data_IF_037021015224
#
_entry.id   IF_037021015224
#
_cell.length_a   1.000
_cell.length_b   1.000
_cell.length_c   1.000
_cell.angle_alpha   90.00
_cell.angle_beta   90.00
_cell.angle_gamma   90.00
#
_symmetry.space_group_name_H-M   'P 1'
#
loop_
_entity.id
_entity.type
_entity.pdbx_description
1 polymer ?
#
# COMPACT_ATOMS: atom_id res chain seq x y z
N UNK A 1 5.88 -37.53 8.80
CA UNK A 1 7.11 -37.16 8.32
C UNK A 1 7.04 -36.33 7.17
N UNK A 2 7.30 -35.47 7.23
CA UNK A 2 7.34 -34.27 6.39
C UNK A 2 8.18 -33.29 6.16
N UNK A 3 9.12 -33.93 4.88
CA UNK A 3 10.27 -33.13 4.50
C UNK A 3 9.85 -31.98 4.13
N UNK A 4 10.34 -31.03 5.14
CA UNK A 4 10.32 -29.74 4.53
C UNK A 4 11.67 -29.33 3.06
N UNK A 5 11.04 -29.29 2.57
CA UNK A 5 12.26 -28.69 1.01
C UNK A 5 12.71 -27.16 1.32
N UNK A 6 14.11 -27.25 1.53
CA UNK A 6 14.85 -26.29 1.51
C UNK A 6 14.72 -25.64 0.06
N UNK A 7 14.54 -24.48 -0.32
CA UNK A 7 14.77 -23.76 -1.62
C UNK A 7 16.04 -23.46 -1.21
N UNK A 8 17.19 -23.57 -2.34
CA UNK A 8 18.18 -23.13 -2.07
C UNK A 8 18.41 -21.58 -3.03
N UNK A 9 18.16 -20.01 -2.14
CA UNK A 9 18.09 -18.82 -2.73
C UNK A 9 19.41 -18.93 -3.59
N UNK A 10 19.28 -18.12 -4.90
CA UNK A 10 20.16 -17.04 -5.47
C UNK A 10 20.96 -16.16 -4.22
N UNK A 11 22.05 -16.30 -4.64
CA UNK A 11 23.25 -15.00 -3.70
C UNK A 11 22.91 -13.65 -4.30
N UNK A 12 21.84 -13.00 -3.01
CA UNK A 12 21.78 -12.30 -3.15
C UNK A 12 23.03 -11.44 -2.61
N UNK A 13 23.37 -10.20 -2.19
CA UNK A 13 24.19 -9.44 -1.62
C UNK A 13 23.96 -8.95 -0.30
N UNK A 14 23.88 -9.67 0.79
CA UNK A 14 23.68 -9.46 1.94
C UNK A 14 24.16 -8.00 2.29
N UNK A 15 23.68 -7.02 3.10
CA UNK A 15 24.46 -5.88 3.58
C UNK A 15 25.19 -6.71 4.86
N UNK A 16 26.47 -5.98 5.42
CA UNK A 16 26.86 -6.29 6.34
C UNK A 16 26.64 -5.64 7.59
N UNK A 17 25.61 -6.64 8.58
CA UNK A 17 24.53 -6.89 9.68
C UNK A 17 23.67 -7.55 9.22
N UNK A 18 23.55 -8.51 10.52
CA UNK A 18 22.77 -9.81 10.73
C UNK A 18 21.55 -9.63 10.51
N UNK A 19 20.16 -9.95 9.90
CA UNK A 19 18.76 -10.42 9.83
C UNK A 19 18.35 -9.77 11.22
N UNK A 20 17.59 -8.66 11.39
CA UNK A 20 16.67 -8.06 12.48
C UNK A 20 15.89 -9.30 12.95
N UNK A 21 15.04 -10.22 12.00
CA UNK A 21 14.09 -11.14 12.60
C UNK A 21 15.05 -12.22 13.32
N UNK A 22 16.39 -12.32 12.63
CA UNK A 22 17.49 -13.31 13.38
C UNK A 22 17.51 -13.35 14.65
N UNK A 23 17.22 -12.20 14.94
CA UNK A 23 18.67 -11.24 16.39
C UNK A 23 17.53 -12.13 17.53
N UNK A 24 17.81 -12.49 18.15
CA UNK A 24 16.83 -12.95 19.78
C UNK A 24 16.56 -12.40 20.09
N UNK A 25 15.98 -10.70 20.73
CA UNK A 25 16.27 -9.69 20.82
C UNK A 25 14.52 -9.27 19.79
N UNK A 26 14.63 -9.95 18.99
CA UNK A 26 13.04 -9.78 18.03
C UNK A 26 12.07 -10.38 18.09
N UNK A 27 11.97 -11.66 18.53
CA UNK A 27 10.65 -12.29 19.34
C UNK A 27 10.31 -11.94 20.11
N UNK A 28 11.40 -11.13 21.44
CA UNK A 28 11.09 -10.29 22.82
C UNK A 28 10.80 -9.29 22.85
N UNK A 29 10.74 -8.63 21.43
CA UNK A 29 10.12 -6.65 21.49
C UNK A 29 8.60 -7.54 20.31
N UNK A 30 8.57 -8.85 19.54
CA UNK A 30 7.43 -9.11 19.41
C UNK A 30 6.14 -9.38 20.21
N UNK A 31 6.44 -10.42 21.41
CA UNK A 31 5.94 -10.63 22.14
C UNK A 31 5.24 -9.90 23.71
N UNK A 32 6.47 -8.12 23.87
CA UNK A 32 5.88 -7.57 24.32
C UNK A 32 5.22 -6.33 23.91
N UNK A 33 5.19 -6.10 22.73
CA UNK A 33 4.11 -5.23 21.94
C UNK A 33 2.62 -6.26 22.05
N UNK A 34 3.01 -7.71 21.57
CA UNK A 34 1.12 -8.45 21.53
C UNK A 34 0.51 -8.49 23.02
N UNK A 35 1.88 -8.32 24.27
CA UNK A 35 1.07 -8.18 25.46
C UNK A 35 0.46 -6.88 26.07
N UNK A 36 0.74 -5.59 25.04
CA UNK A 36 0.36 -4.37 25.49
C UNK A 36 -0.59 -4.58 24.37
N UNK A 37 -0.73 -4.90 23.41
CA UNK A 37 -2.00 -4.84 22.40
C UNK A 37 -3.50 -4.98 22.73
N UNK A 38 -4.04 -6.22 23.45
CA UNK A 38 -5.00 -6.56 24.25
C UNK A 38 -5.71 -5.25 25.29
N UNK A 39 -4.36 -4.67 26.08
CA UNK A 39 -4.82 -3.34 26.82
C UNK A 39 -5.02 -2.21 26.42
N UNK A 40 -4.64 -1.95 25.17
CA UNK A 40 -5.28 -0.48 24.55
C UNK A 40 -6.80 -0.08 24.10
N UNK A 41 -7.09 0.84 24.51
CA UNK A 41 -8.43 1.28 23.93
C UNK A 41 -8.32 2.13 22.65
N UNK A 42 -9.19 2.44 21.92
CA UNK A 42 -9.49 2.37 20.85
C UNK A 42 -8.34 3.74 20.03
N UNK A 43 -8.21 4.53 21.06
CA UNK A 43 -7.19 5.85 20.59
C UNK A 43 -5.66 5.53 21.01
N UNK A 44 -5.19 4.02 21.72
CA UNK A 44 -3.94 3.85 22.11
C UNK A 44 -3.47 3.80 23.19
N UNK A 45 -4.22 4.25 24.41
CA UNK A 45 -4.04 4.52 25.68
C UNK A 45 -4.60 3.31 26.07
N UNK A 46 -4.11 3.23 27.95
CA UNK A 46 -4.85 2.11 28.63
C UNK A 46 -5.53 2.45 29.88
N UNK A 47 -6.62 1.84 29.48
CA UNK A 47 -7.54 2.82 30.85
C UNK A 47 -7.60 1.54 31.73
N UNK A 48 -6.89 1.54 32.74
CA UNK A 48 -6.42 0.65 34.09
C UNK A 48 -7.57 0.46 35.23
N UNK A 49 -9.13 1.22 34.43
CA UNK A 49 -10.17 1.11 35.55
C UNK A 49 -11.10 0.25 34.52
N UNK A 50 -10.72 -0.63 33.39
CA UNK A 50 -11.58 -1.27 32.92
C UNK A 50 -11.54 -2.95 32.84
N UNK A 51 -12.48 -3.75 32.46
CA UNK A 51 -12.59 -5.37 33.37
C UNK A 51 -10.79 -5.52 32.02
N UNK A 52 -10.25 -6.64 32.57
CA UNK A 52 -9.42 -7.48 32.25
C UNK A 52 -8.41 -6.38 32.04
N UNK A 53 -8.05 -4.84 32.70
CA UNK A 53 -6.97 -4.47 32.13
C UNK A 53 -5.87 -5.00 33.20
N UNK A 54 -4.38 -4.72 33.11
CA UNK A 54 -3.23 -4.91 33.48
C UNK A 54 -3.24 -4.94 34.94
N UNK A 55 -2.40 -4.62 35.48
CA UNK A 55 -1.53 -4.13 37.35
C UNK A 55 -0.89 -2.95 35.75
N UNK A 56 -0.52 -1.99 36.77
CA UNK A 56 0.43 -1.18 36.29
C UNK A 56 1.89 -1.05 35.75
N UNK A 57 2.61 -2.16 37.04
CA UNK A 57 3.66 -2.37 36.82
C UNK A 57 4.19 -3.97 35.88
N UNK A 58 3.04 -4.32 35.67
CA UNK A 58 2.82 -5.23 34.34
C UNK A 58 3.29 -4.16 32.35
N UNK A 59 2.04 -3.38 32.71
CA UNK A 59 2.27 -2.55 31.30
C UNK A 59 3.67 -1.55 31.47
N UNK A 60 4.38 -1.20 32.56
CA UNK A 60 5.35 -0.75 32.93
C UNK A 60 6.68 -1.83 32.60
N UNK A 61 6.32 -2.87 32.62
CA UNK A 61 7.86 -3.98 32.79
C UNK A 61 7.36 -4.33 30.95
N UNK A 62 6.44 -4.19 30.54
CA UNK A 62 5.62 -4.49 28.50
C UNK A 62 6.72 -3.24 27.70
N UNK A 63 6.34 -2.20 28.35
CA UNK A 63 6.90 -0.65 27.92
C UNK A 63 8.61 -1.22 27.58
N UNK A 64 9.13 -1.42 28.90
CA UNK A 64 10.65 -1.50 29.22
C UNK A 64 10.66 -2.25 28.38
N UNK A 65 10.40 -3.78 28.49
CA UNK A 65 11.14 -4.17 27.34
C UNK A 65 10.52 -4.71 25.73
N UNK A 66 9.83 -3.64 25.24
CA UNK A 66 10.43 -3.24 24.38
C UNK A 66 10.96 -2.23 23.69
N UNK A 67 11.62 -1.00 25.17
CA UNK A 67 12.44 -0.23 24.76
C UNK A 67 13.77 -0.66 24.96
N UNK A 68 14.16 -1.45 25.73
CA UNK A 68 14.92 -2.60 25.94
C UNK A 68 15.78 -3.39 24.62
N UNK A 69 14.51 -3.78 24.10
CA UNK A 69 14.59 -4.64 22.81
C UNK A 69 15.03 -3.67 21.55
N UNK A 70 14.44 -2.50 21.56
CA UNK A 70 14.90 -1.59 20.15
C UNK A 70 16.33 -1.03 20.84
N UNK A 71 16.46 -0.69 22.20
CA UNK A 71 18.14 -0.74 22.17
C UNK A 71 19.05 -1.78 21.57
N UNK A 72 19.06 -2.80 22.05
CA UNK A 72 19.56 -4.30 21.43
C UNK A 72 19.51 -4.41 20.12
N UNK A 73 18.36 -4.15 19.01
CA UNK A 73 18.42 -4.51 17.68
C UNK A 73 19.17 -3.06 17.26
N UNK A 74 18.51 -1.76 17.57
CA UNK A 74 19.05 -0.47 17.06
C UNK A 74 20.85 -0.58 16.54
N UNK A 75 22.19 -1.56 16.75
CA UNK A 75 23.20 -1.40 16.52
C UNK A 75 23.02 -2.41 14.93
N UNK A 76 22.04 -2.85 14.79
CA UNK A 76 21.54 -3.80 13.29
C UNK A 76 21.91 -2.67 12.33
N UNK A 77 20.87 -1.38 12.79
CA UNK A 77 20.16 -0.68 12.00
C UNK A 77 20.91 0.78 11.76
N UNK A 78 22.18 1.22 11.91
CA UNK A 78 22.55 2.58 12.56
C UNK A 78 22.02 3.51 11.77
N UNK A 79 21.62 3.53 10.54
CA UNK A 79 20.84 4.21 9.89
C UNK A 79 19.64 5.22 10.53
N UNK A 80 19.18 4.37 11.43
CA UNK A 80 17.58 4.51 11.93
C UNK A 80 17.88 5.09 13.47
N UNK A 81 19.77 4.90 14.00
CA UNK A 81 19.93 5.23 14.92
C UNK A 81 18.88 6.38 15.98
N UNK A 82 18.85 7.73 15.37
CA UNK A 82 18.54 8.57 15.90
C UNK A 82 16.78 8.43 16.01
N UNK A 83 16.44 8.05 15.41
CA UNK A 83 14.69 6.94 15.61
C UNK A 83 15.06 6.39 16.90
N UNK A 84 15.24 5.20 16.45
CA UNK A 84 15.67 4.05 17.97
C UNK A 84 15.63 4.76 19.29
N UNK A 85 16.44 5.82 19.13
CA UNK A 85 16.59 7.00 20.43
C UNK A 85 15.13 7.73 20.76
N UNK A 86 15.01 8.22 20.01
CA UNK A 86 13.35 9.11 19.97
C UNK A 86 12.12 7.74 20.38
N UNK A 87 12.64 6.47 19.94
CA UNK A 87 11.22 5.71 20.14
C UNK A 87 11.36 5.39 21.51
N UNK A 88 12.36 5.18 21.96
CA UNK A 88 12.64 4.83 23.54
C UNK A 88 12.31 5.75 24.20
N UNK A 89 12.62 7.02 24.13
CA UNK A 89 12.27 8.19 24.96
C UNK A 89 10.98 8.12 24.84
N UNK A 90 10.03 8.25 23.49
CA UNK A 90 8.54 8.52 23.66
C UNK A 90 8.39 7.01 24.43
N UNK A 91 8.64 5.96 23.96
CA UNK A 91 7.85 4.94 25.15
C UNK A 91 7.98 5.00 26.56
N UNK A 92 9.18 5.36 27.44
CA UNK A 92 9.50 5.80 28.50
C UNK A 92 8.56 6.53 29.14
N UNK A 93 8.50 8.28 28.19
CA UNK A 93 7.35 9.03 28.80
C UNK A 93 5.87 9.01 28.61
N UNK A 94 5.85 7.96 27.80
CA UNK A 94 4.23 7.24 27.64
C UNK A 94 3.90 6.44 28.81
N UNK A 95 5.08 5.83 29.61
CA UNK A 95 4.82 5.08 30.41
C UNK A 95 4.84 5.97 31.93
N UNK A 96 5.65 6.83 32.28
CA UNK A 96 5.87 7.66 33.30
C UNK A 96 4.67 8.67 32.88
N UNK A 97 3.94 9.20 31.92
CA UNK A 97 2.36 10.14 31.53
C UNK A 97 1.42 8.57 32.30
N UNK A 98 1.81 8.20 32.49
CA UNK A 98 0.65 6.41 32.88
C UNK A 98 -0.51 6.20 31.51
N UNK A 99 0.24 6.35 31.08
CA UNK A 99 -0.33 5.52 29.45
C UNK A 99 -1.64 6.38 29.12
N UNK A 100 -1.52 7.27 29.04
CA UNK A 100 -2.44 8.17 28.24
C UNK A 100 -2.43 8.08 26.74
N UNK A 101 -3.36 8.81 25.92
CA UNK A 101 -3.70 8.82 24.46
C UNK A 101 -1.99 9.16 24.05
N UNK A 102 -1.11 7.73 23.32
CA UNK A 102 0.38 8.17 22.95
C UNK A 102 0.61 8.93 21.95
N UNK A 103 1.55 9.69 22.12
CA UNK A 103 2.11 10.99 21.24
C UNK A 103 3.62 10.21 21.13
N UNK A 104 3.84 9.90 19.53
CA UNK A 104 5.08 9.73 19.21
C UNK A 104 5.92 10.59 18.10
N UNK A 105 5.38 11.80 18.29
CA UNK A 105 5.68 13.10 17.09
C UNK A 105 7.22 12.78 17.27
N UNK A 106 7.97 12.75 18.02
CA UNK A 106 9.72 12.94 17.84
C UNK A 106 9.85 11.83 17.91
N UNK A 107 9.69 10.36 17.46
CA UNK A 107 10.42 9.49 16.88
C UNK A 107 9.42 9.46 15.28
N UNK A 108 8.35 10.23 15.00
CA UNK A 108 7.52 9.65 13.80
C UNK A 108 8.60 10.81 12.77
N UNK A 109 9.07 12.13 13.66
CA UNK A 109 10.08 12.79 12.65
C UNK A 109 11.42 12.51 13.17
N UNK A 110 11.84 11.51 13.44
CA UNK A 110 13.48 11.40 13.53
C UNK A 110 13.58 10.09 12.29
N UNK A 111 12.29 9.11 11.91
CA UNK A 111 12.34 7.79 10.94
C UNK A 111 12.00 8.71 9.66
N UNK A 112 13.30 8.82 8.72
CA UNK A 112 13.69 8.82 7.91
C UNK A 112 13.64 7.92 6.83
N UNK A 113 12.67 6.66 6.51
CA UNK A 113 13.13 5.77 5.47
C UNK A 113 13.38 6.00 3.63
N UNK A 114 12.78 7.05 3.89
CA UNK A 114 12.80 7.66 2.42
C UNK A 114 13.94 8.68 2.15
N UNK A 115 15.16 8.90 3.03
CA UNK A 115 16.24 9.32 2.80
C UNK A 115 17.46 8.00 2.31
N UNK A 116 16.81 6.97 2.67
CA UNK A 116 17.73 5.56 2.37
C UNK A 116 16.81 4.63 2.22
N UNK A 117 16.93 4.58 1.15
CA UNK A 117 16.29 3.77 -0.09
C UNK A 117 17.40 3.20 -0.71
N UNK A 118 18.15 2.00 -0.38
CA UNK A 118 18.98 1.42 -0.18
C UNK A 118 18.21 0.29 -0.52
N UNK A 119 18.62 -0.51 -1.94
CA UNK A 119 17.73 -2.19 -1.47
C UNK A 119 17.91 -3.42 -0.58
N UNK A 120 17.25 -3.96 -0.58
CA UNK A 120 17.53 -4.54 0.64
C UNK A 120 18.05 -3.81 2.12
N UNK A 121 17.85 -2.99 2.42
CA UNK A 121 17.87 -2.17 3.50
C UNK A 121 17.09 -2.44 4.28
N UNK A 122 17.08 -2.83 5.68
CA UNK A 122 16.15 -3.48 6.83
C UNK A 122 15.70 -2.26 7.39
N UNK A 123 14.72 -1.84 8.34
CA UNK A 123 14.12 -1.34 9.18
C UNK A 123 13.54 -1.69 10.05
N UNK A 124 13.69 -1.50 11.01
CA UNK A 124 12.49 -1.88 12.64
C UNK A 124 11.64 -0.53 12.44
N UNK A 125 10.12 -0.94 12.29
CA UNK A 125 9.27 0.26 12.79
C UNK A 125 8.40 -0.12 14.00
N UNK A 126 8.59 0.25 15.03
CA UNK A 126 7.38 0.07 15.69
C UNK A 126 7.10 1.67 16.40
N UNK A 127 5.72 1.62 16.12
CA UNK A 127 4.53 3.28 16.54
C UNK A 127 3.36 2.45 17.28
N UNK A 128 2.14 3.10 18.04
CA UNK A 128 1.40 2.93 18.45
C UNK A 128 0.32 3.52 17.28
N UNK A 129 -0.35 2.86 16.19
CA UNK A 129 -0.88 3.11 15.34
C UNK A 129 -2.20 2.55 14.39
N UNK A 130 -3.31 2.79 14.01
CA UNK A 130 -3.97 1.96 13.10
C UNK A 130 -3.82 1.31 11.41
N UNK A 131 -4.29 0.61 11.23
CA UNK A 131 -3.97 -0.13 9.83
C UNK A 131 -5.07 0.05 8.81
N UNK A 132 -4.39 0.57 7.52
CA UNK A 132 -5.55 0.82 6.81
C UNK A 132 -5.70 -0.24 6.52
N UNK A 133 -7.55 -0.79 6.49
CA UNK A 133 -7.97 -1.91 5.39
C UNK A 133 -7.74 -3.04 6.41
N UNK A 134 -7.43 -2.66 7.69
CA UNK A 134 -6.90 -3.52 8.94
C UNK A 134 -7.96 -3.32 10.12
N UNK A 135 -6.94 -2.86 11.16
CA UNK A 135 -7.88 -2.72 12.32
C UNK A 135 -7.49 -0.66 12.42
N UNK A 136 -8.57 0.05 12.70
CA UNK A 136 -8.96 0.96 12.78
C UNK A 136 -8.81 1.47 14.21
N UNK A 137 -8.23 0.75 15.12
CA UNK A 137 -8.14 0.91 16.70
C UNK A 137 -6.77 1.50 16.74
N UNK A 138 -5.91 2.13 17.64
CA UNK A 138 -4.47 2.43 17.40
C UNK A 138 -3.89 1.94 18.71
N UNK A 139 -3.15 0.75 17.81
CA UNK A 139 -2.27 -0.43 18.74
C UNK A 139 -1.12 0.05 18.40
N UNK A 140 -0.29 -0.57 19.53
CA UNK A 140 1.45 -0.60 19.01
C UNK A 140 1.14 -1.74 17.89
N UNK A 141 2.47 -1.46 17.14
CA UNK A 141 2.43 -2.81 16.35
C UNK A 141 4.26 -2.64 15.91
N UNK A 142 5.04 -3.67 15.60
CA UNK A 142 6.16 -3.95 15.42
C UNK A 142 6.02 -4.74 14.13
N UNK A 143 6.98 -3.65 12.92
CA UNK A 143 7.31 -4.30 11.67
C UNK A 143 8.63 -4.69 11.16
N UNK A 144 9.10 -5.47 10.88
CA UNK A 144 10.13 -5.74 10.39
C UNK A 144 10.14 -5.76 9.15
N UNK A 145 10.36 -4.63 7.97
CA UNK A 145 10.22 -4.20 6.80
C UNK A 145 11.93 -4.29 6.19
N UNK A 146 11.72 -4.68 4.81
CA UNK A 146 12.73 -4.62 4.05
C UNK A 146 12.82 -3.79 2.59
N UNK A 147 13.71 -2.97 2.21
CA UNK A 147 12.90 -1.90 1.02
C UNK A 147 13.11 -2.61 -0.44
N UNK A 148 12.58 -1.96 -1.43
CA UNK A 148 12.55 -2.65 -2.64
C UNK A 148 13.09 -1.62 -3.37
N UNK A 149 14.19 -1.63 -3.80
CA UNK A 149 14.48 -0.15 -4.75
C UNK A 149 15.85 -0.32 -5.48
N UNK A 150 15.69 -1.88 -6.24
CA UNK A 150 16.87 -2.14 -7.26
C UNK A 150 17.11 -0.97 -7.97
N UNK A 151 18.44 -0.97 -8.67
CA UNK A 151 19.15 0.14 -9.60
C UNK A 151 18.40 0.68 -10.47
N UNK A 152 17.56 -0.37 -11.32
CA UNK A 152 16.82 0.09 -12.35
C UNK A 152 15.51 1.25 -12.21
N UNK A 153 14.40 0.58 -10.32
CA UNK A 153 13.70 1.41 -10.37
C UNK A 153 14.36 3.14 -9.83
N UNK A 154 15.33 3.43 -8.90
CA UNK A 154 15.58 4.11 -8.18
C UNK A 154 16.31 5.01 -9.83
N UNK A 155 16.90 4.36 -10.86
CA UNK A 155 16.56 5.60 -12.50
C UNK A 155 15.51 6.00 -12.79
N UNK A 156 14.37 5.26 -12.94
CA UNK A 156 13.27 5.50 -13.38
C UNK A 156 12.78 6.38 -12.53
N UNK A 157 12.42 6.76 -10.55
CA UNK A 157 12.48 7.48 -10.52
C UNK A 157 13.29 9.03 -10.54
N UNK A 158 14.38 8.76 -10.56
CA UNK A 158 15.26 9.84 -10.67
C UNK A 158 15.07 10.65 -11.75
N UNK A 159 14.90 9.96 -13.11
CA UNK A 159 15.10 10.49 -14.31
C UNK A 159 13.34 10.65 -15.13
N UNK A 160 12.52 9.52 -14.79
CA UNK A 160 11.23 9.91 -14.94
C UNK A 160 9.79 10.37 -14.38
N UNK A 161 9.83 9.90 -12.96
CA UNK A 161 8.92 9.09 -11.89
C UNK A 161 9.40 9.84 -11.01
N UNK A 162 10.27 11.00 -10.34
CA UNK A 162 10.21 11.62 -9.54
C UNK A 162 9.31 11.64 -7.99
N UNK A 163 9.57 10.76 -7.01
CA UNK A 163 8.43 10.35 -5.98
C UNK A 163 9.88 10.22 -5.04
N UNK A 164 9.74 11.56 -4.09
CA UNK A 164 11.22 11.49 -3.25
C UNK A 164 10.77 10.78 -1.83
N UNK A 165 8.99 11.08 -1.72
CA UNK A 165 8.63 10.18 -0.52
C UNK A 165 8.59 8.84 -0.36
N UNK A 166 8.20 7.93 -2.27
CA UNK A 166 7.67 6.82 -2.17
C UNK A 166 8.96 5.88 -1.07
N UNK A 167 8.58 4.88 -0.89
CA UNK A 167 9.16 3.19 -0.13
C UNK A 167 8.73 2.75 -1.39
N UNK A 168 9.08 1.56 -1.42
CA UNK A 168 8.59 0.27 -1.53
C UNK A 168 9.29 -0.86 -0.67
N UNK A 169 8.17 -1.59 -0.10
CA UNK A 169 8.79 -2.35 0.79
C UNK A 169 8.15 -3.53 0.89
N UNK A 170 8.67 -4.29 1.47
CA UNK A 170 8.19 -5.62 1.71
C UNK A 170 8.83 -6.19 3.58
N UNK A 171 7.11 -7.06 3.66
CA UNK A 171 7.19 -7.72 5.13
C UNK A 171 8.83 -8.57 5.30
N UNK A 172 9.32 -8.71 6.26
CA UNK A 172 10.26 -9.25 7.15
C UNK A 172 9.34 -10.47 8.18
N UNK A 173 8.76 -9.20 8.76
CA UNK A 173 8.15 -10.33 10.21
C UNK A 173 7.21 -8.86 10.62
N UNK A 174 6.48 -9.32 11.71
CA UNK A 174 5.03 -8.65 12.38
C UNK A 174 4.99 -9.18 13.23
N UNK A 175 3.89 -7.80 14.53
CA UNK A 175 2.96 -8.15 14.69
C UNK A 175 1.64 -8.27 14.41
N UNK A 176 0.59 -8.51 14.72
CA UNK A 176 -0.86 -9.47 14.07
C UNK A 176 -1.77 -8.00 13.80
N UNK A 177 -1.39 -7.16 14.21
CA UNK A 177 -2.30 -6.16 13.12
C UNK A 177 -1.86 -5.93 11.84
N UNK A 178 -0.57 -6.37 11.41
CA UNK A 178 -0.82 -6.28 9.86
C UNK A 178 -0.49 -7.45 9.52
N UNK A 179 -1.08 -9.24 10.52
CA UNK A 179 -2.24 -10.31 9.42
C UNK A 179 -3.43 -9.52 9.27
N UNK A 180 -3.33 -8.73 8.50
CA UNK A 180 -5.08 -7.93 8.08
C UNK A 180 -4.50 -7.64 6.52
N UNK A 181 -5.60 -6.90 5.72
CA UNK A 181 -5.91 -6.86 4.53
C UNK A 181 -4.89 -5.55 4.63
N UNK A 182 -3.92 -5.06 5.47
CA UNK A 182 -3.17 -3.98 5.37
C UNK A 182 -1.96 -3.89 4.19
N UNK A 183 -1.75 -2.87 3.64
CA UNK A 183 -0.57 -2.91 2.26
C UNK A 183 -0.33 -1.95 2.61
N UNK A 184 -0.02 -1.15 3.48
CA UNK A 184 0.25 0.59 3.35
C UNK A 184 1.64 0.78 4.82
N UNK A 185 1.60 1.58 5.07
CA UNK A 185 2.62 1.34 6.26
C UNK A 185 2.85 4.08 6.24
N UNK A 186 1.91 4.27 6.79
CA UNK A 186 1.82 5.45 6.13
C UNK A 186 1.98 6.41 7.70
N UNK A 187 2.81 7.77 7.81
CA UNK A 187 3.04 8.46 8.89
C UNK A 187 1.49 8.91 9.43
N UNK A 188 0.84 9.40 8.62
CA UNK A 188 -0.84 9.71 9.16
C UNK A 188 -1.18 8.76 10.11
N UNK A 189 -1.37 7.47 10.16
CA UNK A 189 -1.56 6.51 11.04
C UNK A 189 -1.29 6.58 12.56
N UNK A 190 -0.12 6.91 12.56
CA UNK A 190 0.24 6.94 13.80
C UNK A 190 0.04 8.10 14.85
N UNK A 191 -0.03 7.43 15.69
CA UNK A 191 -0.41 8.76 17.23
C UNK A 191 0.67 9.34 17.36
N UNK A 192 0.19 11.08 17.75
CA UNK A 192 0.66 12.23 17.26
C UNK A 192 0.40 12.95 18.29
N UNK A 193 0.67 14.16 19.40
CA UNK A 193 -0.17 15.38 19.63
C UNK A 193 -0.38 16.02 18.57
N UNK A 194 0.08 16.37 17.62
CA UNK A 194 -0.01 17.17 16.40
C UNK A 194 0.06 16.42 14.96
N UNK A 195 -0.65 16.69 14.01
CA UNK A 195 -0.12 16.47 12.77
C UNK A 195 1.34 16.97 11.99
N UNK A 196 2.54 16.58 11.62
CA UNK A 196 3.57 17.09 10.96
C UNK A 196 2.68 17.93 9.92
N UNK A 197 3.74 19.23 9.89
CA UNK A 197 3.08 19.92 8.53
C UNK A 197 3.15 19.13 7.70
N UNK A 198 4.39 18.27 7.12
CA UNK A 198 4.44 17.86 5.59
C UNK A 198 4.88 16.22 6.62
N UNK A 199 4.28 15.29 5.50
CA UNK A 199 4.63 13.78 5.74
C UNK A 199 6.34 13.55 4.73
N UNK A 200 7.02 12.60 5.47
CA UNK A 200 8.20 12.45 4.64
C UNK A 200 8.50 11.51 3.53
N UNK A 201 7.18 10.43 4.26
CA UNK A 201 7.38 8.95 3.67
C UNK A 201 6.20 8.35 3.67
N UNK A 202 6.08 7.88 2.54
CA UNK A 202 5.22 6.37 2.66
C UNK A 202 5.32 5.11 2.02
N UNK A 203 5.19 4.24 2.91
CA UNK A 203 5.32 3.18 2.51
C UNK A 203 4.41 1.80 1.85
N UNK A 204 4.48 1.30 0.85
CA UNK A 204 3.88 0.49 0.18
C UNK A 204 4.40 -0.89 0.04
N UNK A 205 3.11 -2.15 0.88
CA UNK A 205 4.21 -3.25 0.64
C UNK A 205 3.74 -4.25 -0.36
N UNK A 206 5.16 -3.97 -1.78
CA UNK A 206 4.46 -4.77 -2.55
C UNK A 206 4.55 -6.04 -3.01
N UNK A 207 5.54 -7.08 -1.41
CA UNK A 207 5.67 -8.56 -1.57
C UNK A 207 4.12 -8.64 -1.48
N UNK A 208 2.93 -8.49 -0.26
CA UNK A 208 1.58 -8.15 0.07
C UNK A 208 0.91 -8.36 -1.24
N UNK A 209 0.85 -7.06 -1.85
CA UNK A 209 0.01 -7.44 -3.11
C UNK A 209 0.52 -7.57 -4.15
N UNK A 210 2.03 -8.20 -4.68
CA UNK A 210 1.97 -9.33 -5.55
C UNK A 210 1.30 -10.63 -4.56
N UNK A 211 1.56 -10.86 -3.52
CA UNK A 211 1.13 -12.08 -3.29
C UNK A 211 -0.70 -12.66 -3.96
N UNK A 212 -1.41 -10.98 -3.35
CA UNK A 212 -2.67 -11.56 -3.26
C UNK A 212 -3.00 -11.32 -5.11
N UNK A 213 -2.74 -10.50 -5.67
CA UNK A 213 -2.44 -10.53 -7.31
C UNK A 213 -2.27 -12.07 -7.89
N UNK A 214 -1.18 -13.00 -7.43
CA UNK A 214 -1.17 -14.03 -7.68
C UNK A 214 -2.12 -14.97 -7.81
N UNK A 215 -2.86 -14.81 -6.20
CA UNK A 215 -3.62 -15.48 -5.91
C UNK A 215 -4.64 -15.67 -6.18
N UNK A 216 -5.60 -14.01 -6.48
CA UNK A 216 -7.21 -13.59 -7.17
C UNK A 216 -6.79 -14.19 -8.75
N UNK A 217 -5.46 -13.92 -9.54
CA UNK A 217 -5.96 -13.82 -10.79
C UNK A 217 -5.64 -15.82 -10.78
N UNK A 218 -4.97 -16.42 -10.80
CA UNK A 218 -5.31 -17.52 -10.47
C UNK A 218 -6.46 -18.46 -10.38
N UNK A 219 -7.05 -17.92 -9.96
CA UNK A 219 -8.38 -18.09 -8.98
C UNK A 219 -9.50 -17.21 -10.23
N UNK A 220 -9.34 -16.61 -10.74
CA UNK A 220 -9.89 -15.87 -11.97
C UNK A 220 -10.11 -16.44 -12.86
N UNK A 221 -8.56 -16.82 -13.60
CA UNK A 221 -8.18 -17.44 -14.72
C UNK A 221 -9.01 -18.93 -14.72
N UNK A 222 -9.02 -19.94 -13.80
CA UNK A 222 -9.36 -20.73 -13.54
C UNK A 222 -11.17 -20.78 -13.79
N UNK A 223 -11.73 -19.99 -13.10
CA UNK A 223 -13.29 -19.82 -12.53
C UNK A 223 -13.80 -18.86 -14.15
N UNK A 224 -13.03 -17.94 -14.76
CA UNK A 224 -13.55 -17.84 -16.14
C UNK A 224 -13.57 -17.98 -17.22
N UNK A 225 -12.21 -19.57 -17.55
CA UNK A 225 -11.61 -20.11 -18.51
C UNK A 225 -11.16 -19.53 -19.44
N UNK A 226 -10.16 -18.39 -18.60
CA UNK A 226 -9.40 -17.41 -19.15
C UNK A 226 -8.14 -17.80 -19.87
N UNK A 227 -7.24 -17.52 -21.33
CA UNK A 227 -6.22 -17.97 -21.75
C UNK A 227 -5.48 -16.55 -21.59
N UNK A 228 -4.58 -17.02 -20.73
CA UNK A 228 -3.39 -16.27 -20.57
C UNK A 228 -2.12 -16.51 -21.54
N UNK A 229 -1.55 -15.21 -22.16
CA UNK A 229 0.08 -15.32 -22.53
C UNK A 229 1.29 -16.46 -22.02
N UNK A 230 1.54 -16.70 -22.34
CA UNK A 230 3.29 -17.49 -21.39
C UNK A 230 3.52 -17.27 -20.30
N UNK A 231 4.33 -16.10 -21.20
CA UNK A 231 5.39 -15.22 -20.23
C UNK A 231 4.21 -14.61 -18.67
N UNK A 232 2.62 -14.21 -19.45
CA UNK A 232 2.30 -14.03 -18.22
C UNK A 232 1.78 -14.59 -17.09
N UNK A 233 1.69 -16.05 -17.70
CA UNK A 233 1.12 -17.59 -16.46
C UNK A 233 2.51 -17.58 -15.96
N UNK A 234 3.82 -17.29 -16.39
CA UNK A 234 4.85 -17.55 -15.35
C UNK A 234 5.10 -16.23 -14.79
N UNK A 235 4.89 -14.87 -14.89
CA UNK A 235 4.59 -13.72 -14.15
C UNK A 235 3.45 -14.17 -12.97
N UNK A 236 2.46 -14.48 -12.90
CA UNK A 236 1.59 -15.22 -12.10
C UNK A 236 2.23 -16.36 -11.07
N UNK A 237 3.24 -16.50 -11.35
CA UNK A 237 3.61 -18.06 -11.00
C UNK A 237 5.02 -17.72 -10.20
N UNK A 238 5.45 -16.35 -9.89
CA UNK A 238 6.45 -15.63 -9.77
C UNK A 238 6.62 -14.48 -9.08
N UNK A 239 6.89 -14.94 -7.58
CA UNK A 239 6.50 -14.16 -6.59
C UNK A 239 7.57 -12.44 -6.69
N UNK A 240 8.83 -12.62 -6.84
CA UNK A 240 9.55 -11.44 -7.58
C UNK A 240 9.40 -10.97 -8.26
N UNK A 241 9.21 -11.66 -9.33
CA UNK A 241 8.53 -10.63 -10.52
C UNK A 241 7.92 -9.74 -10.36
N UNK A 242 6.35 -10.23 -9.82
CA UNK A 242 4.98 -9.93 -9.26
C UNK A 242 5.63 -8.55 -8.70
N UNK A 243 6.55 -9.05 -7.29
CA UNK A 243 6.87 -7.79 -6.43
C UNK A 243 7.53 -6.87 -7.51
N UNK A 244 8.16 -6.81 -8.22
CA UNK A 244 8.70 -5.57 -9.22
C UNK A 244 8.07 -4.89 -9.94
N UNK A 245 6.79 -5.35 -10.41
CA UNK A 245 5.66 -5.20 -11.09
C UNK A 245 4.81 -3.94 -10.30
N UNK A 246 4.54 -4.74 -8.94
CA UNK A 246 3.95 -3.60 -8.13
C UNK A 246 4.74 -2.43 -7.68
N UNK A 247 5.84 -2.93 -7.14
CA UNK A 247 7.13 -1.20 -6.48
C UNK A 247 6.38 -0.40 -7.42
N UNK A 248 6.90 -0.63 -9.24
CA UNK A 248 6.98 0.24 -10.53
C UNK A 248 5.30 1.08 -10.18
N UNK A 249 4.66 -0.03 -10.03
CA UNK A 249 3.52 0.39 -10.20
C UNK A 249 2.74 1.62 -9.24
N UNK A 250 3.02 1.23 -7.86
CA UNK A 250 3.16 1.89 -6.70
C UNK A 250 3.08 3.26 -6.88
N UNK A 251 4.60 3.60 -7.17
CA UNK A 251 5.99 4.36 -7.53
C UNK A 251 5.06 5.58 -8.73
N UNK A 252 4.37 4.73 -9.57
CA UNK A 252 3.85 5.63 -10.41
C UNK A 252 2.27 6.31 -10.36
N UNK A 253 2.06 5.76 -9.65
CA UNK A 253 0.32 5.76 -9.02
C UNK A 253 0.57 6.65 -8.22
N UNK A 254 1.20 6.49 -6.96
CA UNK A 254 0.88 7.59 -5.98
C UNK A 254 1.79 8.68 -6.04
N UNK A 255 2.96 8.99 -7.01
CA UNK A 255 3.45 10.39 -7.62
C UNK A 255 2.02 10.82 -8.53
N UNK A 256 1.25 10.43 -9.55
CA UNK A 256 -0.43 10.56 -10.05
C UNK A 256 -1.48 11.43 -9.24
N UNK A 257 -1.06 10.60 -8.05
CA UNK A 257 -1.85 12.25 -7.59
C UNK A 257 -1.85 13.74 -7.06
N UNK A 258 -0.74 13.60 -7.20
CA UNK A 258 0.09 15.39 -7.24
C UNK A 258 0.70 15.72 -8.49
N UNK A 259 0.39 14.79 -9.41
CA UNK A 259 1.08 15.54 -10.92
C UNK A 259 -0.43 15.28 -11.74
N UNK A 260 0.03 16.30 -12.80
CA UNK A 260 -1.32 16.28 -14.43
C UNK A 260 -1.47 17.38 -14.21
N UNK A 261 -2.99 17.66 -14.85
CA UNK A 261 -3.67 18.27 -14.64
C UNK A 261 -5.00 17.82 -13.35
N UNK A 262 -5.00 18.55 -12.40
CA UNK A 262 -5.89 18.42 -11.12
C UNK A 262 -7.10 19.15 -11.93
N UNK A 263 -8.24 19.15 -10.70
CA UNK A 263 -9.34 20.36 -10.65
C UNK A 263 -8.52 21.55 -9.98
N UNK A 264 -9.01 22.91 -10.57
CA UNK A 264 -8.63 24.16 -9.79
C UNK A 264 -9.37 23.94 -8.38
N UNK A 265 -8.47 23.98 -7.65
CA UNK A 265 -9.04 24.49 -6.10
C UNK A 265 -7.92 25.40 -5.46
N UNK A 266 -7.83 26.53 -5.50
CA UNK A 266 -6.66 27.44 -5.61
C UNK A 266 -6.69 27.89 -3.85
N UNK A 267 -7.66 27.01 -3.04
CA UNK A 267 -8.29 27.36 -1.81
C UNK A 267 -7.49 26.11 -0.84
N UNK A 268 -7.12 24.97 -1.46
CA UNK A 268 -6.80 23.90 -0.86
C UNK A 268 -7.88 23.09 -0.25
N UNK A 269 -9.18 23.40 0.13
CA UNK A 269 -10.29 23.78 1.27
C UNK A 269 -10.28 21.75 0.95
N UNK A 270 -9.56 21.27 2.16
CA UNK A 270 -9.94 19.64 2.35
C UNK A 270 -11.77 19.51 2.22
N UNK A 271 -12.40 19.01 1.43
CA UNK A 271 -13.48 18.74 1.37
C UNK A 271 -14.13 17.25 0.82
N UNK A 272 -14.64 16.19 1.18
CA UNK A 272 -14.75 14.87 0.90
C UNK A 272 -14.95 15.37 -0.41
N UNK A 273 -14.86 14.07 -1.34
CA UNK A 273 -15.74 13.88 -2.55
C UNK A 273 -16.82 13.31 -2.66
N UNK A 274 -17.42 13.25 -3.64
CA UNK A 274 -18.70 11.96 -3.54
C UNK A 274 -18.01 10.77 -3.80
N UNK A 275 -18.44 9.55 -3.62
CA UNK A 275 -17.90 8.22 -4.05
C UNK A 275 -17.44 7.91 -5.59
N UNK A 276 -18.19 8.21 -6.55
CA UNK A 276 -17.65 8.06 -7.37
C UNK A 276 -16.31 8.93 -8.14
N UNK A 277 -16.03 10.28 -7.57
CA UNK A 277 -14.79 11.24 -8.00
C UNK A 277 -13.66 10.62 -7.09
N UNK A 278 -14.10 9.61 -6.08
CA UNK A 278 -13.33 9.01 -5.17
C UNK A 278 -12.37 7.70 -6.54
N UNK A 279 -13.40 6.90 -7.01
CA UNK A 279 -13.09 5.82 -8.20
C UNK A 279 -12.98 6.33 -9.02
N UNK A 280 -12.86 7.70 -9.64
CA UNK A 280 -12.53 8.01 -10.73
C UNK A 280 -10.94 8.21 -10.40
N UNK A 281 -10.54 9.28 -9.31
CA UNK A 281 -9.18 9.67 -9.00
C UNK A 281 -8.32 8.15 -8.76
N UNK A 282 -8.91 7.05 -8.02
CA UNK A 282 -7.84 6.14 -8.12
C UNK A 282 -7.87 5.38 -9.60
N UNK A 283 -8.87 5.38 -10.17
CA UNK A 283 -8.66 4.89 -11.55
C UNK A 283 -7.56 6.10 -12.59
N UNK A 284 -7.86 6.91 -12.44
CA UNK A 284 -7.26 7.75 -13.31
C UNK A 284 -5.41 8.03 -12.68
N UNK A 285 -5.40 7.54 -11.38
CA UNK A 285 -3.69 7.21 -10.88
C UNK A 285 -3.16 6.02 -11.57
N UNK A 286 -3.73 4.63 -11.86
CA UNK A 286 -3.44 3.47 -11.93
C UNK A 286 -3.43 3.05 -13.68
N UNK A 287 -4.64 4.06 -14.47
CA UNK A 287 -4.53 4.11 -15.87
C UNK A 287 -3.16 5.02 -15.99
N UNK A 288 -3.16 6.07 -15.44
CA UNK A 288 -1.67 6.56 -15.43
C UNK A 288 -0.27 5.78 -15.54
N UNK A 289 -0.36 5.04 -14.68
CA UNK A 289 1.03 3.78 -14.66
C UNK A 289 0.44 3.01 -15.76
N UNK A 290 -0.58 2.68 -15.86
CA UNK A 290 -0.50 2.05 -17.12
C UNK A 290 0.15 2.16 -18.38
N UNK A 291 -0.12 3.55 -18.69
CA UNK A 291 -0.02 4.26 -19.89
C UNK A 291 1.32 4.36 -19.77
N UNK A 292 2.23 4.83 -18.92
CA UNK A 292 3.52 4.62 -18.44
C UNK A 292 4.61 3.63 -19.13
N UNK A 293 3.38 2.46 -18.26
CA UNK A 293 4.02 1.45 -18.56
C UNK A 293 4.31 0.55 -19.89
N UNK A 294 3.10 1.08 -20.58
CA UNK A 294 2.78 0.95 -21.98
C UNK A 294 4.55 1.30 -23.02
N UNK A 295 4.23 2.79 -22.69
CA UNK A 295 6.01 3.02 -22.87
C UNK A 295 7.28 2.34 -22.48
N UNK A 296 7.53 1.93 -21.17
CA UNK A 296 8.17 1.32 -20.71
C UNK A 296 8.42 0.01 -21.38
N UNK A 297 7.53 -1.04 -21.54
CA UNK A 297 7.64 -1.95 -22.18
C UNK A 297 8.23 -1.91 -23.48
N UNK A 298 7.94 -0.62 -24.33
CA UNK A 298 7.90 0.05 -25.85
C UNK A 298 9.91 0.09 -25.94
N UNK A 299 10.17 0.99 -24.89
CA UNK A 299 11.33 1.59 -24.03
C UNK A 299 12.50 0.03 -23.83
N UNK A 300 11.73 -0.84 -23.94
CA UNK A 300 12.72 -2.64 -23.52
C UNK A 300 12.64 -2.66 -21.88
N UNK A 301 11.84 -1.95 -20.78
CA UNK A 301 12.04 -2.41 -19.72
C UNK A 301 10.47 -3.23 -19.12
N UNK A 302 11.54 -4.44 -19.06
CA UNK A 302 10.58 -5.77 -18.51
C UNK A 302 9.39 -5.50 -18.14
N UNK A 303 9.96 -4.48 -16.75
CA UNK A 303 8.49 -4.72 -15.47
C UNK A 303 7.46 -3.49 -16.40
N UNK A 304 7.39 -2.84 -17.62
CA UNK A 304 6.61 -2.14 -18.18
C UNK A 304 5.07 -3.21 -18.81
N UNK A 305 5.46 -4.34 -19.06
CA UNK A 305 4.70 -5.75 -19.50
C UNK A 305 3.92 -6.04 -18.33
N UNK A 306 4.67 -6.25 -17.33
CA UNK A 306 4.14 -6.92 -16.18
C UNK A 306 3.23 -5.94 -15.70
N UNK A 307 3.58 -5.24 -15.31
CA UNK A 307 2.77 -3.95 -14.81
C UNK A 307 0.95 -3.68 -15.28
N UNK A 308 1.08 -3.74 -16.50
CA UNK A 308 0.26 -3.73 -17.73
C UNK A 308 -0.91 -4.72 -17.12
N UNK A 309 -0.75 -5.78 -16.71
CA UNK A 309 -1.39 -6.89 -16.78
C UNK A 309 -1.71 -6.97 -15.18
N UNK A 310 -1.05 -6.60 -14.39
CA UNK A 310 -1.43 -6.16 -12.92
C UNK A 310 -2.31 -5.91 -12.52
N UNK A 311 -2.36 -4.12 -13.25
CA UNK A 311 -3.59 -3.21 -13.02
C UNK A 311 -4.30 -3.62 -13.76
N UNK A 312 -4.84 -4.13 -14.87
CA UNK A 312 -5.62 -5.22 -15.38
C UNK A 312 -6.92 -5.85 -14.78
N UNK A 313 -5.68 -7.00 -14.49
CA UNK A 313 -6.43 -7.78 -13.59
C UNK A 313 -6.90 -7.47 -11.85
N UNK A 314 -5.71 -6.66 -11.59
CA UNK A 314 -6.53 -6.33 -10.17
C UNK A 314 -7.96 -5.42 -10.15
N UNK A 315 -7.48 -4.38 -11.09
CA UNK A 315 -8.88 -3.34 -11.34
C UNK A 315 -10.04 -4.27 -11.58
N UNK A 316 -10.06 -5.68 -12.83
CA UNK A 316 -11.20 -6.31 -13.11
C UNK A 316 -11.64 -7.26 -12.01
N UNK A 317 -10.75 -7.84 -11.19
CA UNK A 317 -11.09 -9.00 -10.43
C UNK A 317 -10.71 -8.71 -8.93
N UNK A 318 -9.52 -8.35 -8.67
CA UNK A 318 -9.33 -8.74 -7.29
C UNK A 318 -9.86 -6.72 -6.49
N UNK A 319 -10.12 -5.86 -7.00
CA UNK A 319 -10.71 -4.92 -6.39
C UNK A 319 -12.31 -4.86 -6.58
N UNK A 320 -13.18 -5.16 -7.36
CA UNK A 320 -13.98 -5.48 -7.39
C UNK A 320 -15.06 -6.47 -6.38
N UNK A 321 -13.95 -7.11 -5.81
CA UNK A 321 -14.39 -8.41 -4.70
C UNK A 321 -13.97 -8.17 -3.48
N UNK A 322 -13.14 -7.38 -3.35
CA UNK A 322 -12.55 -6.61 -1.89
C UNK A 322 -13.58 -5.80 -1.11
N UNK A 323 -13.95 -6.49 -0.10
CA UNK A 323 -14.69 -5.55 1.11
C UNK A 323 -16.18 -5.11 0.54
N UNK A 324 -17.09 -4.20 1.12
CA UNK A 324 -18.47 -4.63 0.86
C UNK A 324 -18.35 -3.19 -0.32
N UNK A 325 -19.36 -3.03 -1.22
CA UNK A 325 -19.72 -2.21 -2.14
C UNK A 325 -20.25 -0.55 -1.65
N UNK A 326 -20.16 -0.65 -0.49
CA UNK A 326 -20.74 1.13 -0.17
C UNK A 326 -19.62 1.71 0.11
N UNK A 327 -18.20 1.51 0.42
CA UNK A 327 -17.01 2.06 0.85
C UNK A 327 -15.98 1.42 -0.49
N UNK A 328 -16.57 0.52 -1.08
CA UNK A 328 -14.74 0.30 -2.45
C UNK A 328 -14.95 1.14 -3.62
N UNK A 329 -14.41 2.14 -3.15
CA UNK A 329 -14.45 2.83 -4.86
C UNK A 329 -13.55 2.80 -5.38
N UNK A 330 -13.11 1.59 -5.65
CA UNK A 330 -11.70 1.02 -6.22
C UNK A 330 -12.66 0.43 -6.96
N UNK A 331 -13.60 -0.88 -6.25
CA UNK A 331 -14.60 -1.69 -7.30
C UNK A 331 -15.30 -1.16 -8.15
N UNK A 332 -15.35 0.51 -8.22
CA UNK A 332 -16.36 1.09 -9.29
C UNK A 332 -15.30 1.43 -10.33
N UNK A 333 -13.88 1.44 -10.06
CA UNK A 333 -13.32 2.47 -11.05
C UNK A 333 -12.89 0.65 -11.93
N UNK A 334 -12.77 -0.34 -11.34
CA UNK A 334 -12.65 -1.60 -12.00
C UNK A 334 -13.76 -1.96 -13.03
N UNK A 335 -15.03 -1.32 -12.35
CA UNK A 335 -16.35 -2.11 -13.10
C UNK A 335 -16.26 -0.86 -14.59
N UNK A 336 -16.34 0.39 -13.93
CA UNK A 336 -15.54 1.01 -15.34
C UNK A 336 -14.74 0.72 -16.30
N UNK A 337 -13.43 0.29 -15.85
CA UNK A 337 -12.11 -0.65 -17.17
C UNK A 337 -13.01 -1.63 -17.67
N UNK A 338 -13.24 -2.72 -16.99
CA UNK A 338 -14.58 -3.44 -17.40
C UNK A 338 -15.84 -3.08 -18.33
N UNK A 339 -16.39 -2.83 -18.08
CA UNK A 339 -17.41 -2.43 -18.92
C UNK A 339 -16.73 -1.28 -20.41
N UNK A 340 -15.70 -0.54 -20.01
CA UNK A 340 -14.98 0.10 -20.87
C UNK A 340 -14.89 -0.81 -22.68
N UNK A 341 -14.04 -1.82 -21.45
CA UNK A 341 -13.49 -2.72 -22.82
C UNK A 341 -13.96 -3.81 -23.19
N UNK A 342 -15.28 -4.07 -22.47
CA UNK A 342 -16.54 -4.66 -23.11
C UNK A 342 -16.90 -4.44 -24.04
N UNK A 343 -17.58 -2.86 -24.10
CA UNK A 343 -18.47 -2.32 -25.29
C UNK A 343 -17.13 -1.84 -26.20
N UNK A 344 -15.90 -1.82 -26.08
CA UNK A 344 -15.01 -1.77 -27.17
C UNK A 344 -14.80 -2.70 -27.66
N UNK A 345 -15.71 -4.09 -27.29
CA UNK A 345 -14.82 -5.53 -28.04
C UNK A 345 -13.55 -6.71 -27.38
N UNK A 346 -12.88 -5.54 -26.80
CA UNK A 346 -11.99 -6.27 -26.12
C UNK A 346 -12.15 -7.05 -25.24
N UNK A 347 -12.98 -7.11 -24.36
CA UNK A 347 -13.51 -7.99 -23.57
C UNK A 347 -14.52 -8.76 -24.12
N UNK A 348 -14.80 -9.68 -24.63
CA UNK A 348 -15.79 -10.81 -24.50
C UNK A 348 -16.42 -11.98 -23.22
N UNK A 349 -17.45 -11.91 -22.82
CA UNK A 349 -17.96 -13.33 -22.12
C UNK A 349 -18.96 -13.71 -22.84
N UNK A 350 -18.65 -15.24 -23.43
CA UNK A 350 -19.75 -15.81 -24.03
C UNK A 350 -19.35 -17.69 -23.74
N UNK A 351 -20.62 -18.56 -23.89
CA UNK A 351 -20.08 -19.69 -23.54
C UNK A 351 -19.63 -20.01 -22.15
N UNK A 352 -19.49 -19.27 -21.05
CA UNK A 352 -19.52 -19.26 -19.68
C UNK A 352 -17.61 -18.95 -19.43
N UNK A 353 -17.30 -18.39 -20.64
CA UNK A 353 -15.69 -17.98 -21.12
C UNK A 353 -15.17 -16.68 -21.13
N UNK A 354 -14.44 -15.89 -20.47
CA UNK A 354 -13.92 -14.25 -20.72
C UNK A 354 -13.07 -14.61 -21.66
N UNK A 355 -12.87 -13.96 -22.80
CA UNK A 355 -12.00 -13.80 -23.78
C UNK A 355 -11.22 -12.50 -23.43
N UNK A 356 -10.12 -11.82 -23.94
CA UNK A 356 -9.72 -10.83 -24.06
C UNK A 356 -8.74 -10.68 -24.98
N UNK A 357 -8.81 -9.65 -25.87
CA UNK A 357 -7.88 -9.54 -26.61
C UNK A 357 -6.74 -8.43 -26.05
N UNK A 358 -5.62 -9.17 -25.99
CA UNK A 358 -4.48 -8.49 -25.31
C UNK A 358 -3.55 -8.18 -26.05
N UNK A 359 -3.96 -7.81 -27.53
CA UNK A 359 -3.01 -7.43 -28.42
C UNK A 359 -4.42 -5.52 -28.28
N UNK A 360 -5.11 -5.50 -28.23
CA UNK A 360 -6.13 -4.28 -28.47
C UNK A 360 -6.39 -3.67 -26.93
N UNK A 361 -6.35 -4.64 -25.94
CA UNK A 361 -6.40 -4.00 -24.58
C UNK A 361 -5.96 -2.75 -23.84
N UNK A 362 -4.40 -2.85 -24.01
CA UNK A 362 -3.66 -1.91 -24.21
C UNK A 362 -4.03 -0.59 -24.76
N UNK A 363 -4.46 -0.19 -25.92
CA UNK A 363 -4.87 1.14 -26.76
C UNK A 363 -6.17 1.39 -26.15
N UNK A 364 -7.23 0.83 -26.10
CA UNK A 364 -8.67 0.77 -25.34
C UNK A 364 -8.54 1.05 -24.18
N UNK A 365 -7.08 0.54 -23.48
CA UNK A 365 -7.27 1.02 -21.62
C UNK A 365 -6.91 2.73 -21.37
N UNK A 366 -6.01 2.87 -22.31
CA UNK A 366 -5.54 4.36 -22.60
C UNK A 366 -6.31 4.97 -23.42
N UNK A 367 -7.34 4.89 -24.43
CA UNK A 367 -8.54 5.67 -24.37
C UNK A 367 -9.07 5.91 -23.46
N UNK A 368 -9.79 5.10 -22.47
CA UNK A 368 -10.17 5.85 -21.63
C UNK A 368 -8.95 6.32 -20.49
N UNK A 369 -8.01 6.05 -20.47
CA UNK A 369 -7.48 7.06 -19.28
C UNK A 369 -7.31 8.39 -20.05
N UNK A 370 -7.17 8.16 -21.21
CA UNK A 370 -7.72 10.12 -22.22
C UNK A 370 -8.40 10.83 -21.54
N UNK A 371 -10.56 10.00 -21.71
CA UNK A 371 -10.71 10.17 -21.61
C UNK A 371 -11.17 10.67 -20.23
N UNK A 372 -10.74 9.96 -18.98
CA UNK A 372 -10.62 10.70 -17.65
C UNK A 372 -9.42 11.57 -17.36
N UNK A 373 -8.58 11.74 -18.21
CA UNK A 373 -7.55 12.82 -18.26
C UNK A 373 -7.98 14.38 -19.04
N UNK A 374 -8.75 13.94 -19.36
CA UNK A 374 -9.97 15.30 -20.13
C UNK A 374 -11.01 15.83 -19.18
N UNK A 375 -11.86 15.06 -18.52
CA UNK A 375 -12.26 14.82 -17.66
C UNK A 375 -12.28 16.05 -16.33
N UNK A 376 -10.34 15.52 -16.31
CA UNK A 376 -9.80 16.36 -15.12
C UNK A 376 -9.34 17.58 -15.49
N UNK A 377 -8.72 17.53 -16.50
CA UNK A 377 -8.22 19.33 -17.75
C UNK A 377 -9.60 20.25 -17.54
N UNK A 378 -10.25 19.48 -18.02
CA UNK A 378 -12.07 20.44 -18.12
C UNK A 378 -12.33 20.88 -16.52
N UNK A 379 -11.78 19.69 -15.88
CA UNK A 379 -12.27 20.97 -14.24
C UNK A 379 -11.67 22.09 -13.86
N UNK A 380 -10.98 22.68 -14.10
CA UNK A 380 -10.45 23.93 -14.65
C UNK A 380 -11.39 24.89 -14.94
N UNK A 381 -12.63 24.71 -15.76
CA UNK A 381 -13.54 25.60 -16.44
C UNK A 381 -14.97 25.15 -15.70
N UNK A 382 -14.82 24.63 -14.81
CA UNK A 382 -15.91 23.68 -13.93
C UNK A 382 -16.48 24.17 -12.48
N UNK A 383 -17.03 25.15 -12.01
CA UNK A 383 -17.24 24.93 -10.41
C UNK A 383 -17.44 23.40 -9.99
N UNK A 384 -16.89 23.18 -8.71
CA UNK A 384 -16.65 22.14 -8.21
C UNK A 384 -17.85 21.04 -8.43
N UNK A 385 -18.86 21.69 -8.36
CA UNK A 385 -20.13 20.71 -7.89
C UNK A 385 -20.75 20.08 -9.55
N UNK A 386 -20.27 21.19 -10.48
CA UNK A 386 -20.63 20.81 -12.23
C UNK A 386 -19.67 19.96 -12.36
N UNK A 387 -18.48 20.37 -12.02
CA UNK A 387 -17.31 19.24 -12.02
C UNK A 387 -17.62 17.26 -11.82
N UNK A 388 -18.35 17.56 -10.31
CA UNK A 388 -18.42 16.15 -10.19
C UNK A 388 -20.18 15.47 -10.49
N UNK A 389 -20.79 16.17 -11.37
CA UNK A 389 -21.66 16.66 -12.10
C UNK A 389 -21.11 15.71 -13.45
N UNK A 390 -20.55 16.21 -14.21
CA UNK A 390 -19.77 15.38 -15.60
C UNK A 390 -19.00 14.13 -14.90
N UNK A 391 -18.34 13.97 -13.99
CA UNK A 391 -17.55 12.73 -13.78
C UNK A 391 -19.01 11.63 -13.03
N UNK A 392 -19.76 12.15 -12.74
CA UNK A 392 -21.07 11.36 -12.41
C UNK A 392 -21.64 11.19 -13.88
N UNK A 393 -21.60 11.92 -14.84
CA UNK A 393 -22.20 11.57 -16.28
C UNK A 393 -21.17 10.48 -17.16
N UNK A 394 -20.25 10.73 -17.28
CA UNK A 394 -18.78 9.99 -17.85
C UNK A 394 -19.39 8.46 -16.97
N UNK A 395 -19.20 8.21 -15.41
CA UNK A 395 -19.54 6.73 -15.11
C UNK A 395 -20.78 6.36 -15.34
N UNK A 396 -21.70 7.33 -15.54
CA UNK A 396 -23.45 6.68 -15.67
C UNK A 396 -23.56 6.70 -17.11
N UNK A 397 -22.58 6.70 -18.01
CA UNK A 397 -22.38 6.46 -19.55
C UNK A 397 -22.15 5.11 -19.39
N UNK A 398 -21.00 4.45 -18.94
CA UNK A 398 -21.11 3.17 -18.84
C UNK A 398 -21.88 1.70 -17.87
N UNK A 399 -21.70 2.68 -16.49
CA UNK A 399 -22.34 2.12 -15.51
C UNK A 399 -23.52 2.12 -14.94
N UNK A 400 -24.76 1.46 -14.97
CA UNK A 400 -26.02 1.08 -14.36
C UNK A 400 -25.84 1.64 -13.15
N UNK A 401 -26.60 3.32 -12.19
CA UNK A 401 -27.02 2.60 -10.78
C UNK A 401 -27.69 1.17 -10.42
N UNK A 402 -26.89 0.82 -8.83
CA UNK A 402 -27.54 -0.35 -8.48
C UNK A 402 -28.97 0.04 -8.42
N UNK A 403 -30.01 -0.70 -7.90
CA UNK A 403 -30.94 -0.16 -7.24
C UNK A 403 -31.36 0.09 -5.79
N UNK A 404 -30.30 -0.26 -5.35
CA UNK A 404 -30.16 -0.04 -3.61
C UNK A 404 -29.15 0.63 -3.47
N UNK A 405 -28.89 1.93 -4.32
CA UNK A 405 -27.92 3.02 -4.19
C UNK A 405 -28.97 4.07 -3.26
N UNK A 406 -29.02 4.54 -2.29
CA UNK A 406 -29.93 5.58 -1.27
C UNK A 406 -29.20 6.99 -2.16
#
# INVERSE_FOLDING_TARGET
>A
MTEILVQVGTEEQVPSGGRVVDHPAWPVLKDAVERIRPWQSKDGSIDFDAEGAPDRGEAELAVRRVADSVEVLSPLLPHDAAYHEALTRDLRRWADEGFKVPDFLDSLLAFEPAAHREDGLQHLVVFPMYTQNGNPDRNFEAVVLRMVWPDWLAELERTRYDNPLFCGITFEDFTSGYDTNSAVLFPETIAVRQAPERFSWGGIFCDREAARFRRVTEAAVDILGLDLPDDVREMVGDQDRCQQAFVLWDMVHDRTHSHGDLPFDPFMIKQRQPFWMYGLEELRCDLTAFKEAVKLADDGVPQGRDVQYAVLFDRMFRFPVTGERVRNYDGLGGQLLFAYLHRHDVLRWTDNKLFIDWQRAPQVTNELCAEIEKLYRDGIDRPKLVHWLAGYELVSTYLAPHPGSK
#
